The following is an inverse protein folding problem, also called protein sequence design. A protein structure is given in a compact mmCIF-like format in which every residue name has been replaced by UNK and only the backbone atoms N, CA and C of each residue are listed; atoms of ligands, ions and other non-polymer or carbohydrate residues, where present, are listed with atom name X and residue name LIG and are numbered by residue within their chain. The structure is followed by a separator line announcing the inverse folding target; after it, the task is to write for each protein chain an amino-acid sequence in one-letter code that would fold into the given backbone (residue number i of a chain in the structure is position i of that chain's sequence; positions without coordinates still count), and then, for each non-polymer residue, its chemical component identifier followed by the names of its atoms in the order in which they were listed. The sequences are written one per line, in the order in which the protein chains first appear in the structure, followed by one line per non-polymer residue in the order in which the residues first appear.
data_IF_505543454764
#
_entry.id   IF_505543454764
#
_cell.length_a   1.000
_cell.length_b   1.000
_cell.length_c   1.000
_cell.angle_alpha   90.00
_cell.angle_beta   90.00
_cell.angle_gamma   90.00
#
_symmetry.space_group_name_H-M   'P 1'
#
loop_
_entity.id
_entity.type
_entity.pdbx_description
1 polymer ?
#
# COMPACT_ATOMS: atom_id res chain seq x y z
N UNK A 1 -16.32 -6.93 14.90
CA UNK A 1 -16.32 -5.80 14.63
C UNK A 1 -16.70 -5.15 13.02
N UNK A 2 -17.52 -5.12 12.86
CA UNK A 2 -17.63 -5.23 11.64
C UNK A 2 -17.59 -3.49 10.30
N UNK A 3 -16.72 -3.55 9.51
CA UNK A 3 -16.30 -2.56 9.17
C UNK A 3 -14.91 -2.67 7.96
N UNK A 4 -14.35 -1.85 7.19
CA UNK A 4 -13.48 -2.15 6.25
C UNK A 4 -11.79 -2.38 7.27
N UNK A 5 -11.54 -3.29 7.59
CA UNK A 5 -10.04 -3.45 7.67
C UNK A 5 -9.06 -3.33 7.06
N UNK A 6 -9.29 -3.52 5.49
CA UNK A 6 -7.84 -2.25 4.79
C UNK A 6 -8.44 -2.74 3.38
N UNK A 7 -8.08 -1.87 2.01
CA UNK A 7 -8.43 -1.76 1.16
C UNK A 7 -6.93 -2.69 0.21
N UNK A 8 -6.41 -3.54 -0.66
CA UNK A 8 -5.85 -3.64 -0.98
C UNK A 8 -5.70 -3.60 -2.38
N UNK A 9 -4.67 -2.73 -2.64
CA UNK A 9 -4.42 -2.73 -4.45
C UNK A 9 -3.48 -3.71 -4.90
N UNK A 10 -3.63 -4.26 -5.75
CA UNK A 10 -2.81 -5.23 -6.62
C UNK A 10 -1.97 -4.66 -7.70
N UNK A 11 -0.80 -4.79 -7.79
CA UNK A 11 0.12 -4.00 -8.61
C UNK A 11 0.89 -5.37 -9.77
N UNK A 12 1.42 -4.71 -10.80
CA UNK A 12 1.73 -6.12 -11.46
C UNK A 12 3.66 -6.63 -11.48
N UNK A 13 4.12 -5.32 -10.91
CA UNK A 13 5.53 -5.69 -10.73
C UNK A 13 5.84 -5.14 -9.28
N UNK A 14 7.19 -5.33 -8.89
CA UNK A 14 7.65 -5.24 -7.57
C UNK A 14 8.26 -4.05 -7.68
N UNK A 15 8.72 -3.33 -8.68
CA UNK A 15 9.04 -1.86 -9.06
C UNK A 15 8.05 -0.92 -8.46
N UNK A 16 6.87 -1.63 -9.10
CA UNK A 16 5.10 -0.23 -8.99
C UNK A 16 5.16 0.07 -7.46
N UNK A 17 5.61 -0.90 -6.45
CA UNK A 17 5.81 -0.48 -5.16
C UNK A 17 6.74 0.28 -5.04
N UNK A 18 7.85 0.16 -5.07
CA UNK A 18 8.75 0.97 -4.99
C UNK A 18 8.26 2.71 -5.40
N UNK A 19 7.76 2.48 -6.62
CA UNK A 19 7.51 4.10 -7.19
C UNK A 19 6.25 4.64 -6.24
N UNK A 20 4.85 3.47 -5.53
CA UNK A 20 4.16 4.10 -4.52
C UNK A 20 4.68 4.18 -3.29
N UNK A 21 5.88 3.79 -3.19
CA UNK A 21 6.44 4.33 -1.45
C UNK A 21 7.30 5.69 -1.96
N UNK A 22 8.31 6.11 -2.94
CA UNK A 22 8.77 6.94 -3.19
C UNK A 22 7.53 8.29 -3.24
N UNK A 23 6.68 8.22 -3.99
CA UNK A 23 5.54 8.91 -4.29
C UNK A 23 5.15 9.11 -2.98
N UNK A 24 4.44 8.32 -1.82
CA UNK A 24 3.97 8.76 -0.61
C UNK A 24 5.07 9.82 0.27
N UNK A 25 6.66 9.10 -0.13
CA UNK A 25 7.14 9.88 1.09
C UNK A 25 7.64 11.16 0.49
N UNK A 26 7.33 11.37 -0.83
CA UNK A 26 7.27 12.66 -1.95
C UNK A 26 6.25 13.42 -1.08
N UNK A 27 5.04 12.96 -1.05
CA UNK A 27 3.97 13.78 -0.99
C UNK A 27 3.75 13.92 0.92
N UNK A 28 4.82 13.70 1.54
CA UNK A 28 4.67 14.00 3.33
C UNK A 28 3.94 12.67 3.54
N UNK A 29 3.80 11.39 2.94
CA UNK A 29 3.08 10.46 3.96
C UNK A 29 3.81 9.46 4.44
N UNK A 30 3.08 8.85 5.34
CA UNK A 30 3.86 7.28 6.25
C UNK A 30 3.64 6.44 5.21
N UNK A 31 4.60 5.67 5.10
CA UNK A 31 4.48 4.40 4.30
C UNK A 31 5.52 3.00 5.34
N UNK A 32 4.37 1.95 5.79
CA UNK A 32 4.97 0.91 6.29
C UNK A 32 5.45 -0.24 5.38
N UNK A 33 6.62 -0.87 5.79
CA UNK A 33 6.87 -2.10 5.04
C UNK A 33 5.84 -3.17 5.19
N UNK A 34 5.16 -3.74 4.56
CA UNK A 34 4.35 -4.83 4.95
C UNK A 34 5.19 -6.27 4.79
N UNK A 35 4.94 -7.63 4.52
CA UNK A 35 5.54 -8.55 3.42
C UNK A 35 4.69 -8.70 1.92
N UNK A 36 5.77 -8.34 1.44
CA UNK A 36 5.53 -8.49 -0.13
C UNK A 36 4.27 -6.75 -0.05
N UNK A 37 4.58 -5.96 0.32
CA UNK A 37 3.98 -4.90 0.24
C UNK A 37 4.28 -3.37 0.58
N UNK A 38 3.49 -2.25 0.18
CA UNK A 38 3.47 -1.12 1.14
C UNK A 38 2.52 -0.74 1.80
N UNK A 39 1.74 -0.35 2.69
CA UNK A 39 0.57 0.11 3.57
C UNK A 39 1.23 1.60 3.61
N UNK A 40 -0.25 2.12 3.48
CA UNK A 40 -0.34 3.87 3.59
C UNK A 40 -1.70 3.53 4.62
N UNK A 41 -1.66 5.10 4.68
CA UNK A 41 -3.22 5.15 5.44
C UNK A 41 -3.69 6.84 4.10
N UNK A 42 -5.10 6.69 3.61
CA UNK A 42 -5.66 7.61 3.49
C UNK A 42 -5.85 8.84 3.92
N UNK A 43 -6.42 9.95 3.21
CA UNK A 43 -6.72 11.09 4.27
C UNK A 43 -7.60 11.20 5.39
N UNK A 44 -8.55 10.00 5.62
CA UNK A 44 -9.55 9.76 6.73
C UNK A 44 -8.78 8.40 7.77
N UNK A 45 -7.57 7.75 7.50
CA UNK A 45 -7.07 7.27 8.31
C UNK A 45 -7.24 5.43 7.79
N UNK A 46 -7.91 5.35 6.49
CA UNK A 46 -8.62 3.88 6.30
C UNK A 46 -6.72 3.33 5.69
N UNK A 47 -6.47 2.54 6.14
CA UNK A 47 -5.34 1.52 5.75
C UNK A 47 -5.48 0.79 4.47
N UNK A 48 -4.67 1.49 3.79
CA UNK A 48 -4.18 0.88 2.23
C UNK A 48 -3.20 0.44 1.64
N UNK A 49 -2.98 -1.05 1.58
CA UNK A 49 -1.95 -1.81 0.98
C UNK A 49 -1.59 -1.86 -0.38
N UNK A 50 -0.52 -1.76 -1.01
CA UNK A 50 -0.34 -1.84 -1.68
C UNK A 50 0.39 -3.21 -2.29
N UNK A 51 0.31 -4.35 -2.92
CA UNK A 51 1.16 -5.74 -3.18
C UNK A 51 1.16 -6.01 -4.66
N UNK A 52 2.12 -6.89 -4.59
CA UNK A 52 2.07 -7.68 -6.01
C UNK A 52 0.66 -8.57 -6.29
N UNK A 53 0.48 -8.86 -7.23
CA UNK A 53 -0.69 -9.70 -7.20
C UNK A 53 0.37 -11.43 -7.12
N UNK A 54 -0.34 -12.48 -5.74
CA UNK A 54 0.32 -13.32 -5.68
C UNK A 54 0.80 -13.99 -6.70
N UNK A 55 1.65 -14.87 -7.11
CA UNK A 55 2.02 -15.93 -8.46
C UNK A 55 1.14 -17.27 -7.91
N UNK A 56 0.23 -17.07 -9.10
CA UNK A 56 -0.93 -18.14 -8.97
C UNK A 56 0.16 -19.46 -9.59
#
# INVERSE_FOLDING_TARGET
MVGLRRWTVFLERDSELEDVRARALAAGLEAADMDGGVLLRDPWGHPVRFATAPSG
#
